data_IF_572456223951
#
_entry.id   IF_572456223951
#
_cell.length_a   1.000
_cell.length_b   1.000
_cell.length_c   1.000
_cell.angle_alpha   90.00
_cell.angle_beta   90.00
_cell.angle_gamma   90.00
#
_symmetry.space_group_name_H-M   'P 1'
#
loop_
_entity.id
_entity.type
_entity.pdbx_description
1 polymer ?
#
# COMPACT_ATOMS: atom_id res chain seq x y z
N UNK A 1 -13.30 15.72 6.44
CA UNK A 1 -14.11 16.69 7.23
C UNK A 1 -12.50 17.72 7.59
N UNK A 2 -12.66 19.20 7.80
CA UNK A 2 -12.01 20.05 7.62
C UNK A 2 -10.98 20.30 8.75
N UNK A 3 -9.60 20.01 8.49
CA UNK A 3 -8.23 19.77 9.12
C UNK A 3 -8.36 20.26 10.31
N UNK A 4 -8.10 19.94 11.51
CA UNK A 4 -7.84 20.79 13.00
C UNK A 4 -6.48 21.15 12.85
N UNK A 5 -5.83 22.15 13.54
CA UNK A 5 -4.69 23.03 13.59
C UNK A 5 -4.43 23.11 14.86
N UNK A 6 -3.54 23.11 15.65
CA UNK A 6 -3.01 23.39 16.50
C UNK A 6 -2.19 24.79 16.39
N UNK A 7 -2.18 25.79 16.60
CA UNK A 7 -1.45 26.87 16.96
C UNK A 7 -1.15 27.24 18.22
N UNK A 8 0.66 27.12 18.19
CA UNK A 8 1.22 27.49 19.82
C UNK A 8 2.29 28.65 19.20
N UNK A 9 2.03 29.91 19.96
CA UNK A 9 2.94 30.69 20.30
C UNK A 9 2.55 31.45 21.57
N UNK A 10 3.68 31.59 22.24
CA UNK A 10 3.87 32.66 23.55
C UNK A 10 2.86 33.93 23.55
N UNK A 11 3.21 34.61 22.64
CA UNK A 11 2.34 35.68 22.31
C UNK A 11 0.70 35.74 21.89
N UNK A 12 0.37 35.69 22.72
CA UNK A 12 -1.65 36.59 22.41
C UNK A 12 -1.66 36.89 21.04
N UNK A 13 -1.32 37.59 20.56
CA UNK A 13 -1.90 38.55 19.31
C UNK A 13 -1.21 37.82 18.28
N UNK A 14 -0.59 36.75 18.04
CA UNK A 14 -0.02 35.62 17.06
C UNK A 14 -0.85 34.33 17.09
N UNK A 15 -1.44 34.57 18.05
CA UNK A 15 -2.28 33.47 18.20
C UNK A 15 -3.56 33.53 17.46
N UNK A 16 -4.12 34.94 18.11
CA UNK A 16 -5.38 35.40 17.48
C UNK A 16 -5.43 35.60 15.94
N UNK A 17 -3.86 36.22 15.38
CA UNK A 17 -4.31 36.54 13.99
C UNK A 17 -3.90 35.28 13.84
N UNK A 18 -3.22 34.12 13.59
CA UNK A 18 -3.16 32.95 12.96
C UNK A 18 -4.19 32.10 13.02
N UNK A 19 -5.10 32.34 14.13
CA UNK A 19 -6.16 31.76 14.05
C UNK A 19 -7.64 32.12 12.98
N UNK A 20 -7.38 33.85 12.70
CA UNK A 20 -8.33 33.98 12.30
C UNK A 20 -8.22 34.00 10.40
N UNK A 21 -6.69 33.96 10.26
CA UNK A 21 -6.11 33.20 9.21
C UNK A 21 -6.85 31.78 8.46
N UNK A 22 -6.54 30.63 9.63
CA UNK A 22 -6.97 29.39 9.51
C UNK A 22 -8.51 29.26 9.43
N UNK A 23 -8.78 30.09 10.29
CA UNK A 23 -10.27 29.70 10.13
C UNK A 23 -11.28 30.24 8.81
N UNK A 24 -10.62 31.10 8.52
CA UNK A 24 -11.44 32.21 7.31
C UNK A 24 -10.96 31.02 6.00
N UNK A 25 -9.85 30.17 6.29
CA UNK A 25 -9.48 29.26 5.48
C UNK A 25 -9.86 27.74 5.68
N UNK A 26 -11.32 28.02 6.20
CA UNK A 26 -12.50 26.46 6.90
C UNK A 26 -11.72 25.88 7.77
N UNK A 27 -9.98 26.15 8.54
CA UNK A 27 -9.72 25.35 9.21
C UNK A 27 -10.28 25.23 11.14
N UNK A 28 -10.72 24.19 11.64
CA UNK A 28 -10.25 24.36 13.03
C UNK A 28 -9.14 24.43 13.51
N UNK A 29 -8.85 25.70 14.43
CA UNK A 29 -8.40 25.87 15.40
C UNK A 29 -8.37 26.01 16.80
N UNK A 30 -7.37 25.41 17.17
CA UNK A 30 -7.23 24.83 19.18
C UNK A 30 -5.76 25.95 18.97
N UNK A 31 -5.46 26.17 19.90
CA UNK A 31 -4.45 27.36 20.46
C UNK A 31 -3.56 26.56 21.83
N UNK A 32 -2.33 26.77 21.95
CA UNK A 32 -1.24 26.69 23.13
C UNK A 32 -0.41 27.89 23.04
N UNK A 33 -0.52 28.33 24.55
CA UNK A 33 0.59 29.51 24.63
C UNK A 33 1.72 29.36 25.41
N UNK A 34 2.25 27.82 25.19
CA UNK A 34 3.30 27.34 25.76
C UNK A 34 3.81 26.07 25.42
N UNK A 35 4.98 25.68 25.55
CA UNK A 35 5.23 24.04 25.48
C UNK A 35 4.77 23.10 25.89
N UNK A 36 4.97 23.13 27.12
CA UNK A 36 3.58 22.19 27.79
C UNK A 36 2.36 21.69 28.03
N UNK A 37 1.56 23.07 27.63
CA UNK A 37 0.44 22.78 26.58
C UNK A 37 -0.02 22.62 25.60
N UNK A 38 0.94 22.42 24.97
CA UNK A 38 0.70 22.31 23.09
C UNK A 38 1.30 21.18 23.80
N UNK A 39 2.11 20.40 24.36
CA UNK A 39 2.06 18.95 24.16
C UNK A 39 1.07 18.01 24.78
N UNK A 40 0.49 18.65 25.50
CA UNK A 40 -0.71 18.16 26.05
C UNK A 40 -1.98 17.69 25.30
N UNK A 41 -2.46 19.41 24.84
CA UNK A 41 -2.98 19.67 23.42
C UNK A 41 -3.15 18.36 22.59
N UNK A 42 -1.93 18.29 22.26
CA UNK A 42 -1.64 17.15 20.85
C UNK A 42 -1.95 16.08 21.23
N UNK A 43 -1.79 15.57 22.55
CA UNK A 43 -2.87 14.31 22.76
C UNK A 43 -3.64 14.35 22.97
N UNK A 44 -4.30 15.08 23.82
CA UNK A 44 -5.95 15.11 23.66
C UNK A 44 -6.83 15.34 22.93
N UNK A 45 -6.53 16.47 21.81
CA UNK A 45 -7.06 16.11 21.03
C UNK A 45 -7.05 15.91 19.35
N UNK A 46 -5.29 15.42 19.50
CA UNK A 46 -4.85 14.89 17.72
C UNK A 46 -4.89 15.94 17.02
N UNK A 47 -4.44 16.59 16.82
CA UNK A 47 -4.83 18.04 15.52
C UNK A 47 -4.12 17.28 14.04
N UNK A 48 -4.75 17.53 13.56
CA UNK A 48 -3.87 17.06 12.13
C UNK A 48 -2.56 17.91 11.64
N UNK A 49 -2.75 18.84 12.09
CA UNK A 49 -1.01 19.72 11.98
C UNK A 49 -0.72 20.52 13.13
N UNK A 50 0.19 21.03 13.52
CA UNK A 50 1.07 21.98 14.71
C UNK A 50 1.74 22.68 14.08
N UNK A 51 1.36 24.34 14.29
CA UNK A 51 2.25 25.61 13.85
C UNK A 51 2.54 25.81 15.49
N UNK A 52 4.15 25.58 15.00
CA UNK A 52 5.10 25.98 16.33
C UNK A 52 5.96 27.00 16.14
N UNK A 53 6.06 27.83 17.43
CA UNK A 53 6.95 28.83 17.25
C UNK A 53 8.29 28.31 17.90
N UNK A 54 9.32 28.88 17.74
CA UNK A 54 10.87 28.08 18.14
C UNK A 54 10.57 28.84 19.42
N UNK A 55 10.66 30.04 19.52
CA UNK A 55 10.86 31.03 20.80
C UNK A 55 9.69 31.46 21.59
N UNK A 56 9.77 30.25 23.10
CA UNK A 56 8.66 30.09 23.92
C UNK A 56 9.77 30.34 25.21
N UNK A 57 8.93 30.94 26.34
CA UNK A 57 9.85 31.11 27.92
C UNK A 57 10.00 29.78 29.02
N UNK A 58 8.90 28.73 28.83
CA UNK A 58 8.95 27.51 29.27
C UNK A 58 9.89 26.47 28.70
N UNK A 59 9.64 26.30 27.47
CA UNK A 59 10.71 25.31 26.63
C UNK A 59 10.72 25.79 25.28
N UNK A 60 11.95 25.50 24.35
CA UNK A 60 11.82 25.81 22.80
C UNK A 60 10.98 25.08 22.31
N UNK A 61 10.74 25.49 20.95
CA UNK A 61 10.02 24.85 19.80
C UNK A 61 10.41 23.50 19.04
N UNK A 62 11.86 23.73 19.75
CA UNK A 62 12.83 23.01 18.83
C UNK A 62 12.59 21.58 20.38
N UNK A 63 12.83 21.71 21.72
CA UNK A 63 12.59 20.82 22.28
C UNK A 63 11.26 20.15 22.25
N UNK A 64 10.19 21.00 22.03
CA UNK A 64 8.24 20.35 21.47
C UNK A 64 8.35 19.62 20.47
N UNK A 65 8.88 20.00 19.65
CA UNK A 65 8.90 19.01 18.41
C UNK A 65 9.96 17.87 18.50
N UNK A 66 10.82 17.55 19.09
CA UNK A 66 11.25 16.70 19.83
C UNK A 66 10.80 15.69 20.81
N UNK A 67 9.96 16.42 21.40
CA UNK A 67 9.07 15.41 22.13
C UNK A 67 7.91 14.92 21.54
N UNK A 68 7.15 15.64 20.36
CA UNK A 68 6.29 15.08 19.71
C UNK A 68 6.72 13.77 18.75
N UNK A 69 7.72 14.29 18.56
CA UNK A 69 8.40 13.36 17.71
C UNK A 69 8.69 11.66 17.68
N UNK A 70 9.13 11.59 19.33
CA UNK A 70 9.26 11.01 19.89
C UNK A 70 8.36 9.71 20.65
N UNK A 71 7.30 10.31 20.57
CA UNK A 71 5.87 9.44 21.13
C UNK A 71 5.01 9.02 19.86
N UNK A 72 4.87 7.90 19.90
CA UNK A 72 4.29 7.15 19.06
C UNK A 72 2.86 7.84 18.45
N UNK A 73 1.95 8.45 19.90
CA UNK A 73 1.11 8.67 19.77
C UNK A 73 0.71 10.26 18.97
N UNK A 74 1.78 10.96 18.49
CA UNK A 74 1.73 12.36 18.23
C UNK A 74 2.48 12.42 17.30
N UNK A 75 3.84 11.63 16.81
CA UNK A 75 4.82 11.41 15.63
C UNK A 75 4.79 11.49 14.44
N UNK A 76 3.37 11.02 14.39
CA UNK A 76 2.64 11.25 12.95
C UNK A 76 2.07 12.66 12.24
N UNK A 77 2.39 13.54 13.62
CA UNK A 77 1.55 14.75 13.33
C UNK A 77 2.55 15.61 12.93
N UNK A 78 1.93 16.56 11.27
CA UNK A 78 2.92 17.09 10.83
C UNK A 78 2.99 18.37 11.67
N UNK A 79 4.69 19.20 11.91
CA UNK A 79 5.03 20.30 12.88
C UNK A 79 6.01 21.05 12.11
N UNK A 80 5.01 22.58 11.97
CA UNK A 80 6.17 23.52 10.89
C UNK A 80 6.24 24.73 12.21
N UNK A 81 7.37 24.50 12.09
CA UNK A 81 8.46 25.85 13.04
C UNK A 81 8.39 26.91 12.29
N UNK A 82 7.73 27.90 13.66
CA UNK A 82 7.99 29.40 13.02
C UNK A 82 9.02 30.20 13.22
N UNK A 83 9.98 30.71 12.57
CA UNK A 83 11.01 31.32 12.86
C UNK A 83 11.86 32.36 12.52
N UNK A 84 12.49 33.36 13.47
CA UNK A 84 12.81 34.58 12.60
C UNK A 84 13.72 34.60 11.43
N UNK A 85 13.60 35.50 10.39
CA UNK A 85 14.52 35.75 9.40
C UNK A 85 15.97 35.29 9.22
N UNK A 86 16.68 35.34 10.44
CA UNK A 86 18.30 35.43 10.87
C UNK A 86 18.77 34.05 11.68
N UNK A 87 17.72 33.06 11.36
CA UNK A 87 18.36 31.76 12.23
C UNK A 87 18.54 30.63 11.32
N UNK A 88 19.24 31.06 10.10
CA UNK A 88 19.86 29.56 9.76
C UNK A 88 20.34 28.66 10.53
N UNK A 89 20.87 28.68 11.45
CA UNK A 89 21.43 27.67 12.52
C UNK A 89 19.73 27.35 13.05
N UNK A 90 19.07 28.15 13.48
CA UNK A 90 17.68 27.54 13.91
C UNK A 90 16.75 26.44 12.77
N UNK A 91 16.90 27.12 11.49
CA UNK A 91 16.08 26.47 10.65
C UNK A 91 17.15 25.00 10.85
N UNK A 92 18.94 24.54 10.69
CA UNK A 92 18.62 23.42 10.74
C UNK A 92 18.75 22.58 11.66
N UNK A 93 18.80 23.35 12.89
CA UNK A 93 18.32 22.13 14.20
C UNK A 93 16.83 21.69 14.22
N UNK A 94 15.85 22.51 13.64
CA UNK A 94 14.72 22.60 13.66
C UNK A 94 14.05 21.32 12.76
N UNK A 95 14.75 21.11 11.63
CA UNK A 95 14.77 20.06 10.28
C UNK A 95 15.75 18.47 11.38
N UNK A 96 16.50 18.87 12.11
CA UNK A 96 17.31 18.11 12.95
C UNK A 96 16.48 17.74 13.87
N UNK A 97 15.40 18.44 14.64
CA UNK A 97 14.81 18.11 15.17
C UNK A 97 13.29 17.54 14.93
N UNK A 98 13.15 16.84 13.42
CA UNK A 98 12.34 16.40 13.43
C UNK A 98 11.01 17.35 12.24
N UNK A 99 11.54 18.57 12.68
CA UNK A 99 10.34 19.10 11.84
C UNK A 99 9.70 18.98 10.40
N UNK A 100 8.86 18.93 9.93
CA UNK A 100 8.32 19.06 8.39
C UNK A 100 8.51 19.79 7.25
N UNK A 101 8.26 20.99 8.18
CA UNK A 101 9.07 21.83 7.32
C UNK A 101 8.77 23.34 8.44
N UNK A 102 9.41 24.60 7.79
CA UNK A 102 9.66 25.87 8.71
C UNK A 102 8.91 27.02 7.91
N UNK A 103 8.14 27.73 8.78
CA UNK A 103 7.95 29.31 8.08
C UNK A 103 8.59 30.51 8.71
N UNK A 104 8.79 31.27 7.89
CA UNK A 104 9.98 32.62 8.62
C UNK A 104 9.05 33.71 8.61
N UNK A 105 8.96 34.53 9.85
CA UNK A 105 8.31 35.92 10.03
C UNK A 105 8.75 36.97 9.37
N UNK A 106 8.22 37.11 9.05
CA UNK A 106 5.89 37.31 8.96
C UNK A 106 6.21 36.39 7.65
N UNK A 107 5.40 35.60 8.73
CA UNK A 107 4.40 34.56 7.79
C UNK A 107 3.46 34.69 6.70
N UNK A 108 3.75 35.03 5.41
CA UNK A 108 2.86 35.70 4.62
C UNK A 108 1.48 34.05 4.44
N UNK A 109 0.42 34.74 4.07
CA UNK A 109 -0.79 34.16 4.43
C UNK A 109 -0.69 33.32 3.34
N UNK A 110 -0.41 33.75 1.74
CA UNK A 110 -0.61 32.29 0.63
C UNK A 110 0.38 31.76 0.75
N UNK A 111 1.82 31.94 1.21
CA UNK A 111 2.44 30.48 1.75
C UNK A 111 1.99 29.95 2.95
N UNK A 112 1.37 30.40 4.16
CA UNK A 112 1.40 29.48 4.80
C UNK A 112 -0.04 28.25 4.27
N UNK A 113 -0.94 28.97 3.81
CA UNK A 113 -2.15 28.24 3.29
C UNK A 113 -1.64 27.20 2.55
N UNK A 114 -1.08 27.14 1.08
CA UNK A 114 -0.12 26.40 0.38
C UNK A 114 0.88 25.06 1.10
N UNK A 115 1.67 25.55 1.95
CA UNK A 115 2.25 24.73 3.41
C UNK A 115 1.10 23.88 4.35
N UNK A 116 0.07 24.52 4.59
CA UNK A 116 -0.49 23.94 5.23
C UNK A 116 -1.41 22.83 4.81
N UNK A 117 -2.13 22.98 3.17
CA UNK A 117 -2.92 22.10 2.49
C UNK A 117 -1.49 21.02 1.65
N UNK A 118 -0.27 21.65 1.48
CA UNK A 118 0.54 20.22 1.17
C UNK A 118 0.40 19.50 2.09
N UNK A 119 1.11 19.51 3.71
CA UNK A 119 1.31 18.43 4.24
C UNK A 119 -0.10 18.05 5.16
N UNK A 120 -1.32 18.59 4.79
CA UNK A 120 -2.40 17.79 5.16
C UNK A 120 -2.78 16.73 4.25
N UNK A 121 -2.12 17.33 2.66
CA UNK A 121 -2.91 16.80 1.99
C UNK A 121 -1.65 15.19 1.87
N UNK A 122 -0.43 15.16 2.57
CA UNK A 122 0.08 14.20 2.51
C UNK A 122 0.01 13.11 3.98
N UNK A 123 -0.59 13.76 5.17
CA UNK A 123 -0.60 13.22 6.27
C UNK A 123 -1.81 12.31 5.49
N UNK A 124 -3.43 12.76 5.15
CA UNK A 124 -4.50 12.10 4.66
C UNK A 124 -3.86 10.68 3.97
N UNK A 125 -3.34 10.98 2.91
CA UNK A 125 -2.42 9.79 2.36
C UNK A 125 -2.20 8.45 3.01
N UNK A 126 -1.61 8.90 4.17
CA UNK A 126 -1.26 7.60 4.90
C UNK A 126 -2.49 7.67 5.56
N UNK A 127 -3.07 8.26 6.41
CA UNK A 127 -4.13 8.15 7.52
C UNK A 127 -5.15 6.92 6.90
N UNK A 128 -5.49 7.58 4.92
CA UNK A 128 -6.36 6.63 4.28
C UNK A 128 -5.60 4.93 4.28
N UNK A 129 -3.95 4.79 4.02
CA UNK A 129 -4.12 3.63 4.03
C UNK A 129 -3.68 2.73 4.82
N UNK A 130 -3.54 3.51 6.08
CA UNK A 130 -3.52 2.77 7.36
C UNK A 130 -5.06 2.14 7.61
N UNK A 131 -6.25 3.19 7.15
CA UNK A 131 -7.59 3.03 8.03
C UNK A 131 -7.91 1.29 6.87
N UNK A 132 -7.55 1.60 5.71
CA UNK A 132 -7.35 0.07 4.80
C UNK A 132 -6.97 -1.01 5.74
N UNK A 133 -5.80 -0.97 5.77
CA UNK A 133 -5.12 -2.13 6.84
C UNK A 133 -5.71 -2.30 7.84
N UNK A 134 -6.34 -1.72 8.50
CA UNK A 134 -6.75 -1.94 9.66
C UNK A 134 -8.28 -2.34 9.16
N UNK A 135 -9.16 -2.43 8.45
CA UNK A 135 -10.21 -2.89 7.49
C UNK A 135 -9.93 -4.05 7.42
N UNK A 136 -8.93 -4.59 6.62
CA UNK A 136 -8.58 -5.39 6.19
C UNK A 136 -8.24 -6.57 7.68
N UNK A 137 -7.27 -6.23 8.06
CA UNK A 137 -7.09 -7.08 9.93
C UNK A 137 -8.28 -6.84 10.46
N UNK A 138 -8.93 -6.12 10.70
CA UNK A 138 -10.67 -6.39 11.24
C UNK A 138 -11.37 -7.35 11.10
N UNK A 139 -11.86 -7.25 9.46
CA UNK A 139 -12.73 -8.38 9.24
C UNK A 139 -11.69 -9.88 9.14
N UNK A 140 -10.61 -9.89 9.67
CA UNK A 140 -9.82 -11.47 9.74
C UNK A 140 -9.78 -11.82 8.59
N UNK A 141 -9.77 -11.47 7.77
CA UNK A 141 -9.00 -12.08 6.37
C UNK A 141 -7.60 -12.57 5.83
N UNK A 142 -7.23 -12.21 6.95
CA UNK A 142 -5.56 -12.29 7.16
C UNK A 142 -5.19 -13.61 8.37
N UNK A 143 -4.50 -14.13 7.94
CA UNK A 143 -3.49 -15.07 8.24
C UNK A 143 -2.02 -13.93 8.26
N UNK A 144 -1.56 -14.15 9.60
CA UNK A 144 -0.10 -13.46 9.64
C UNK A 144 0.35 -12.70 8.87
N UNK A 145 0.40 -12.10 8.17
CA UNK A 145 1.30 -11.85 6.98
C UNK A 145 2.62 -12.15 7.14
N UNK A 146 3.63 -12.78 7.06
CA UNK A 146 5.05 -13.05 7.32
C UNK A 146 5.45 -11.64 7.04
N UNK A 147 6.32 -11.10 7.74
CA UNK A 147 6.32 -9.75 7.22
C UNK A 147 7.72 -9.36 6.30
N UNK A 148 6.48 -8.83 4.94
CA UNK A 148 7.01 -8.64 4.06
C UNK A 148 8.04 -7.35 4.18
N UNK A 149 9.19 -7.70 4.07
CA UNK A 149 10.93 -6.94 4.18
C UNK A 149 11.28 -6.85 2.77
N UNK A 150 10.79 -6.33 1.81
CA UNK A 150 10.79 -6.23 0.57
C UNK A 150 12.48 -5.17 0.41
N UNK A 151 13.47 -5.64 -0.28
CA UNK A 151 14.60 -5.51 -0.36
C UNK A 151 15.07 -4.11 -0.53
N UNK A 152 15.60 -3.60 0.85
CA UNK A 152 16.06 -2.02 0.58
C UNK A 152 16.79 -1.71 -0.49
N UNK A 153 16.26 -0.70 -1.09
CA UNK A 153 16.98 -0.07 -2.69
C UNK A 153 17.28 0.87 -2.37
N UNK A 154 18.42 0.97 -2.50
CA UNK A 154 18.86 2.59 -2.43
C UNK A 154 18.17 3.78 -2.95
N UNK A 155 17.88 4.96 -2.27
CA UNK A 155 17.21 5.79 -2.82
C UNK A 155 17.44 6.38 -3.87
N UNK A 156 16.22 6.74 -5.21
CA UNK A 156 16.96 6.98 -6.47
C UNK A 156 16.42 8.62 -6.23
N UNK A 157 17.10 9.50 -6.67
CA UNK A 157 17.36 11.54 -6.79
C UNK A 157 17.25 11.55 -8.24
N UNK A 158 16.71 11.96 -9.00
CA UNK A 158 16.66 12.98 -10.32
C UNK A 158 16.54 14.34 -9.76
N UNK A 159 17.71 15.17 -10.79
CA UNK A 159 17.65 16.51 -10.78
C UNK A 159 17.47 17.11 -12.48
N UNK A 160 16.65 17.86 -12.32
CA UNK A 160 16.24 18.85 -13.07
C UNK A 160 16.10 20.18 -12.62
N UNK A 161 17.38 20.35 -13.35
CA UNK A 161 17.96 21.89 -13.04
C UNK A 161 18.09 22.67 -14.08
N UNK A 162 18.19 24.01 -14.42
CA UNK A 162 18.01 24.83 -15.51
C UNK A 162 19.10 24.63 -16.18
N UNK A 163 19.88 23.67 -16.42
CA UNK A 163 21.35 24.22 -16.99
C UNK A 163 22.36 23.23 -16.87
N UNK A 164 23.56 22.95 -17.17
CA UNK A 164 24.75 21.75 -16.93
C UNK A 164 25.30 22.66 -15.89
N UNK A 165 25.71 23.74 -15.73
CA UNK A 165 26.44 24.00 -14.47
C UNK A 165 25.87 23.80 -12.87
N UNK A 166 24.36 24.14 -13.95
CA UNK A 166 23.39 24.11 -12.11
C UNK A 166 23.30 22.82 -11.57
N UNK A 167 23.06 21.78 -12.88
CA UNK A 167 23.16 20.55 -12.22
C UNK A 167 24.53 19.57 -11.78
N UNK A 168 25.48 20.54 -12.16
CA UNK A 168 26.73 19.72 -11.50
C UNK A 168 27.01 20.28 -9.97
N UNK A 169 26.82 21.88 -9.91
CA UNK A 169 26.72 22.04 -8.53
C UNK A 169 25.85 21.44 -7.79
N UNK A 170 24.51 21.11 -8.04
CA UNK A 170 23.43 20.71 -7.12
C UNK A 170 23.59 19.22 -6.78
N UNK A 171 24.46 18.60 -7.97
CA UNK A 171 24.89 17.19 -8.08
C UNK A 171 25.78 16.59 -6.79
N UNK A 172 27.09 17.71 -7.13
CA UNK A 172 27.77 17.89 -5.88
C UNK A 172 27.80 18.08 -4.87
N UNK A 173 26.56 19.02 -4.65
CA UNK A 173 26.55 19.68 -3.00
C UNK A 173 25.62 18.43 -2.42
N UNK A 174 24.68 17.51 -2.83
CA UNK A 174 24.21 16.47 -2.25
C UNK A 174 24.66 14.81 -2.36
N UNK A 175 26.04 14.92 -3.48
CA UNK A 175 25.98 13.41 -3.22
C UNK A 175 26.75 12.48 -2.23
N UNK A 176 27.57 12.96 -1.73
CA UNK A 176 28.34 12.89 -0.45
C UNK A 176 27.05 12.83 0.85
N UNK A 177 26.11 13.26 0.72
CA UNK A 177 25.08 13.70 2.09
C UNK A 177 24.40 13.04 1.76
N UNK A 178 24.00 12.18 0.76
CA UNK A 178 22.72 11.22 0.94
C UNK A 178 22.91 10.12 0.56
N UNK A 179 22.19 9.43 1.10
CA UNK A 179 22.34 7.52 1.14
C UNK A 179 21.59 7.08 0.19
N UNK A 180 22.03 7.54 -0.89
CA UNK A 180 21.01 7.41 -2.59
C UNK A 180 21.68 7.70 -3.88
N UNK A 181 21.37 7.40 -4.97
CA UNK A 181 21.77 7.07 -6.43
C UNK A 181 21.18 8.56 -6.71
N UNK A 182 22.22 9.80 -7.34
CA UNK A 182 21.97 10.93 -7.30
C UNK A 182 21.85 10.84 -9.08
N UNK A 183 20.81 10.91 -9.86
CA UNK A 183 21.43 11.70 -11.63
C UNK A 183 20.90 12.89 -12.10
N UNK A 184 21.45 13.43 -12.97
CA UNK A 184 21.15 14.24 -13.44
C UNK A 184 20.63 14.24 -14.43
N UNK A 185 19.17 14.49 -14.93
CA UNK A 185 18.17 14.34 -16.21
C UNK A 185 17.41 15.55 -16.68
N UNK A 186 17.39 14.94 -17.94
CA UNK A 186 17.54 16.31 -18.50
C UNK A 186 15.87 16.29 -18.68
N UNK A 187 14.83 17.08 -18.81
CA UNK A 187 13.43 17.35 -18.95
C UNK A 187 12.72 16.26 -19.55
N UNK A 188 13.18 15.91 -20.86
CA UNK A 188 12.54 14.91 -21.99
C UNK A 188 12.23 13.80 -21.49
N UNK A 189 13.55 13.16 -20.48
CA UNK A 189 14.12 11.99 -19.87
C UNK A 189 13.40 11.92 -18.87
N UNK A 190 13.15 12.73 -17.93
CA UNK A 190 12.46 12.36 -16.74
C UNK A 190 10.48 12.09 -17.00
N UNK A 191 10.38 12.58 -18.26
CA UNK A 191 9.02 12.08 -18.61
C UNK A 191 9.09 10.56 -19.69
N UNK A 192 10.21 10.24 -19.90
CA UNK A 192 10.11 9.12 -20.87
C UNK A 192 10.90 7.81 -19.82
N UNK A 193 11.65 8.24 -18.69
CA UNK A 193 11.92 7.07 -17.95
C UNK A 193 11.07 6.36 -17.00
N UNK A 194 10.23 7.73 -16.57
CA UNK A 194 8.80 7.10 -15.94
C UNK A 194 7.76 6.11 -16.82
N UNK A 195 8.50 4.89 -16.72
CA UNK A 195 7.76 4.01 -17.27
C UNK A 195 6.73 3.02 -16.25
N UNK A 196 7.15 3.62 -15.17
CA UNK A 196 6.30 2.49 -14.18
C UNK A 196 6.86 0.75 -14.29
N UNK A 197 8.30 0.46 -14.90
CA UNK A 197 9.06 -0.78 -14.58
C UNK A 197 9.93 -1.03 -13.39
N UNK A 198 9.80 0.20 -12.25
CA UNK A 198 10.55 0.32 -11.09
C UNK A 198 11.79 0.42 -10.95
N UNK A 199 12.30 1.17 -11.71
CA UNK A 199 13.36 2.07 -11.60
C UNK A 199 12.92 3.40 -11.85
N UNK A 200 11.35 3.78 -11.18
CA UNK A 200 11.10 5.40 -11.15
C UNK A 200 11.74 6.20 -10.80
N UNK A 201 12.47 7.13 -10.51
CA UNK A 201 13.03 8.31 -9.32
C UNK A 201 12.23 8.40 -8.15
N UNK A 202 12.58 8.26 -7.01
CA UNK A 202 12.14 8.02 -5.41
C UNK A 202 11.37 10.07 -5.22
N UNK A 203 12.62 10.87 -5.71
CA UNK A 203 12.94 12.15 -5.47
C UNK A 203 12.83 12.87 -6.66
N UNK A 204 12.68 13.61 -7.00
CA UNK A 204 12.79 14.75 -8.23
C UNK A 204 13.11 16.05 -7.48
N UNK A 205 14.02 16.54 -8.04
CA UNK A 205 14.31 17.83 -7.73
C UNK A 205 14.31 18.81 -9.00
N UNK A 206 13.40 19.56 -9.06
CA UNK A 206 13.33 20.17 -10.41
C UNK A 206 13.24 21.72 -9.71
N UNK A 207 13.91 22.50 -10.98
CA UNK A 207 14.17 23.88 -11.13
C UNK A 207 12.28 24.85 -11.81
N UNK A 208 11.97 25.50 -10.87
CA UNK A 208 10.86 26.21 -11.21
C UNK A 208 11.03 26.67 -12.83
N UNK A 209 12.03 27.34 -13.22
CA UNK A 209 12.48 28.07 -14.28
C UNK A 209 13.52 27.26 -15.09
N UNK A 210 13.24 26.42 -16.21
CA UNK A 210 14.83 25.62 -17.13
C UNK A 210 15.17 26.25 -17.96
N UNK A 211 14.77 25.65 -19.45
CA UNK A 211 15.18 26.49 -20.35
C UNK A 211 14.22 27.82 -20.51
N UNK A 212 12.97 27.50 -20.14
CA UNK A 212 11.85 28.50 -20.43
C UNK A 212 11.05 28.61 -18.59
N UNK A 213 10.44 29.66 -18.49
CA UNK A 213 9.71 30.10 -17.25
C UNK A 213 8.41 29.44 -17.05
N UNK A 214 8.52 28.89 -15.97
CA UNK A 214 7.43 27.72 -15.89
C UNK A 214 7.43 26.76 -16.19
N UNK A 215 8.54 26.10 -16.71
CA UNK A 215 8.53 24.82 -17.55
C UNK A 215 8.91 24.12 -16.46
N UNK A 216 9.65 24.42 -15.55
CA UNK A 216 9.64 23.22 -13.88
C UNK A 216 7.91 22.92 -13.20
N UNK A 217 7.03 24.03 -13.64
CA UNK A 217 5.77 23.53 -13.16
C UNK A 217 5.08 23.11 -13.95
N UNK A 218 5.05 22.62 -15.25
CA UNK A 218 4.29 22.25 -16.00
C UNK A 218 4.96 20.65 -16.04
N UNK A 219 6.77 20.67 -15.94
CA UNK A 219 6.83 19.48 -15.23
C UNK A 219 6.68 18.51 -14.41
N UNK A 220 6.24 19.46 -13.22
CA UNK A 220 5.78 18.55 -11.94
C UNK A 220 4.11 18.68 -12.13
N UNK A 221 3.33 19.20 -12.79
CA UNK A 221 2.20 18.60 -13.65
C UNK A 221 2.08 17.35 -14.08
N UNK A 222 2.66 17.08 -15.54
CA UNK A 222 3.01 16.74 -15.79
C UNK A 222 3.03 14.76 -15.34
N UNK A 223 4.04 15.14 -14.40
CA UNK A 223 4.95 13.78 -13.23
C UNK A 223 3.73 13.27 -12.44
N UNK A 224 2.84 14.25 -12.08
CA UNK A 224 1.88 13.85 -11.42
C UNK A 224 0.71 13.25 -11.88
N UNK A 225 0.23 13.48 -12.86
CA UNK A 225 -0.64 12.98 -13.84
C UNK A 225 0.06 11.28 -14.20
N UNK A 226 0.99 11.36 -14.04
CA UNK A 226 1.58 9.61 -14.86
C UNK A 226 1.39 8.54 -13.54
N UNK A 227 0.95 7.59 -13.82
CA UNK A 227 1.09 6.35 -12.91
C UNK A 227 2.37 6.11 -12.28
N UNK A 228 3.54 6.00 -12.86
CA UNK A 228 4.94 5.44 -12.57
C UNK A 228 5.60 6.80 -11.47
N UNK A 229 5.22 7.84 -11.89
CA UNK A 229 5.60 9.44 -11.01
C UNK A 229 5.01 9.58 -9.95
N UNK A 230 3.61 9.20 -10.46
CA UNK A 230 2.53 10.30 -9.27
C UNK A 230 2.65 9.98 -8.16
N UNK A 231 3.39 9.25 -7.70
CA UNK A 231 4.01 8.65 -6.00
C UNK A 231 5.07 9.45 -6.04
N UNK A 232 5.99 9.90 -6.76
CA UNK A 232 7.99 10.18 -6.43
C UNK A 232 7.12 11.32 -5.52
N UNK A 233 8.37 12.06 -4.98
CA UNK A 233 8.31 12.96 -4.11
C UNK A 233 8.70 14.00 -4.92
N UNK A 234 8.24 15.54 -4.68
CA UNK A 234 8.71 16.65 -6.03
C UNK A 234 8.81 17.83 -4.97
N UNK A 235 10.09 18.44 -5.11
CA UNK A 235 10.77 19.13 -4.16
C UNK A 235 11.23 20.16 -5.24
N UNK A 236 10.37 21.56 -5.15
CA UNK A 236 11.07 22.52 -6.16
C UNK A 236 11.48 23.50 -5.60
N UNK A 237 12.53 24.08 -6.51
CA UNK A 237 13.73 25.05 -6.08
C UNK A 237 13.21 26.47 -7.20
N UNK A 238 12.88 27.74 -6.52
CA UNK A 238 12.80 28.51 -6.94
C UNK A 238 13.49 29.84 -6.92
N UNK A 239 13.73 30.78 -7.09
CA UNK A 239 14.18 31.85 -7.11
C UNK A 239 13.72 32.58 -5.35
N UNK A 240 14.74 33.34 -4.89
CA UNK A 240 14.54 34.08 -3.72
C UNK A 240 12.89 35.02 -3.62
N UNK A 241 12.17 34.98 -2.85
CA UNK A 241 10.85 35.62 -2.57
C UNK A 241 9.84 35.69 -3.56
N UNK A 242 10.03 34.62 -4.61
CA UNK A 242 8.50 34.19 -4.95
C UNK A 242 7.67 33.05 -4.69
N UNK A 243 6.86 33.70 -3.37
CA UNK A 243 6.34 32.99 -2.77
C UNK A 243 5.33 32.31 -3.65
N UNK A 244 4.66 33.28 -4.42
CA UNK A 244 3.23 33.02 -5.57
C UNK A 244 3.59 31.73 -6.23
N UNK A 245 4.59 31.92 -6.98
CA UNK A 245 5.19 30.22 -7.58
C UNK A 245 5.16 29.08 -6.86
N UNK A 246 5.89 29.58 -5.34
CA UNK A 246 5.86 28.33 -4.36
C UNK A 246 4.69 27.77 -3.67
N UNK A 247 3.27 29.04 -3.93
CA UNK A 247 2.12 28.75 -3.33
C UNK A 247 1.53 27.56 -4.44
N UNK A 248 1.79 28.04 -5.85
CA UNK A 248 1.13 27.75 -6.95
C UNK A 248 1.69 26.31 -6.97
N UNK A 249 3.10 25.80 -6.87
CA UNK A 249 3.75 24.10 -7.08
C UNK A 249 3.71 23.50 -5.66
N UNK A 250 3.06 24.25 -4.90
CA UNK A 250 2.64 23.06 -3.69
C UNK A 250 1.11 22.78 -4.07
N UNK A 251 0.42 23.55 -4.40
CA UNK A 251 -1.40 23.38 -4.94
C UNK A 251 -1.52 22.59 -5.76
N UNK A 252 -0.18 22.74 -7.41
CA UNK A 252 0.02 21.17 -8.28
C UNK A 252 0.40 19.82 -7.52
N UNK A 253 1.21 19.64 -6.64
CA UNK A 253 1.77 19.02 -6.16
C UNK A 253 2.84 18.63 -5.60
N UNK A 254 3.56 20.04 -5.59
CA UNK A 254 5.19 19.53 -4.84
C UNK A 254 5.25 19.44 -3.60
N UNK A 255 5.83 18.42 -2.58
CA UNK A 255 6.05 17.85 -1.95
C UNK A 255 6.79 19.23 -0.89
N UNK A 256 7.81 19.66 -1.49
CA UNK A 256 8.38 20.62 -0.81
C UNK A 256 8.83 21.84 -1.89
N UNK A 257 9.61 23.12 -1.43
CA UNK A 257 9.86 24.15 -1.92
C UNK A 257 11.20 24.58 -1.74
N UNK A 258 12.12 24.68 -1.95
CA UNK A 258 13.61 25.53 -1.54
C UNK A 258 13.54 27.24 -2.13
N UNK A 259 14.23 27.76 -2.02
CA UNK A 259 14.62 29.44 -2.67
C UNK A 259 16.00 29.22 -2.90
N UNK A 260 16.40 29.51 -4.54
CA UNK A 260 17.87 29.36 -4.59
C UNK A 260 18.73 31.30 -4.07
N UNK A 261 19.32 31.46 -3.45
CA UNK A 261 20.68 30.42 -2.73
C UNK A 261 20.11 29.86 -1.83
N UNK A 262 20.53 28.08 -1.69
CA UNK A 262 20.19 27.18 -0.63
C UNK A 262 21.49 26.65 -0.22
N UNK A 263 21.14 26.18 1.50
CA UNK A 263 21.92 25.78 1.68
C UNK A 263 22.39 24.36 1.31
N UNK A 264 23.35 23.60 1.43
CA UNK A 264 23.22 22.39 0.55
C UNK A 264 23.38 21.37 1.71
N UNK A 265 23.25 22.04 2.77
CA UNK A 265 22.48 20.87 3.88
C UNK A 265 21.44 20.82 4.39
N UNK A 266 20.41 21.98 3.98
CA UNK A 266 19.54 21.92 3.66
C UNK A 266 19.10 21.21 3.11
N UNK A 267 19.01 21.61 1.63
CA UNK A 267 18.64 20.55 0.35
C UNK A 267 18.35 19.10 0.68
N UNK A 268 20.18 18.67 1.43
CA UNK A 268 20.45 17.32 1.45
C UNK A 268 19.07 16.68 2.79
N UNK A 269 19.28 17.82 3.23
CA UNK A 269 18.07 16.47 4.20
C UNK A 269 16.59 16.97 4.06
N UNK A 270 16.24 17.51 3.42
CA UNK A 270 14.91 17.82 2.75
C UNK A 270 14.84 16.84 1.59
N UNK A 271 15.92 16.05 0.87
CA UNK A 271 16.21 15.19 0.18
C UNK A 271 16.01 13.98 0.77
N UNK A 272 16.54 14.36 2.08
CA UNK A 272 16.62 12.33 3.14
C UNK A 272 14.59 12.76 3.51
N UNK A 273 14.34 13.40 3.95
CA UNK A 273 12.93 13.47 4.62
C UNK A 273 12.14 13.15 3.54
N UNK A 274 12.15 13.36 2.56
CA UNK A 274 11.66 13.18 0.95
C UNK A 274 12.06 11.68 0.77
N UNK A 275 12.78 11.18 0.74
CA UNK A 275 13.27 9.43 0.45
C UNK A 275 12.39 8.64 1.69
N UNK A 276 12.82 9.33 2.68
CA UNK A 276 12.32 7.80 3.97
C UNK A 276 10.87 8.61 4.18
N UNK A 277 9.87 9.79 3.77
CA UNK A 277 8.29 9.46 3.79
C UNK A 277 7.93 8.87 2.19
N UNK A 278 8.72 8.62 1.53
CA UNK A 278 8.55 7.77 0.43
C UNK A 278 8.92 6.08 0.59
N UNK A 279 9.60 6.01 0.92
CA UNK A 279 9.76 4.51 1.51
C UNK A 279 9.04 3.71 2.52
N UNK A 280 8.22 4.67 3.53
CA UNK A 280 7.48 4.39 4.26
C UNK A 280 6.07 4.10 3.88
N UNK A 281 5.44 5.34 2.74
CA UNK A 281 4.41 5.39 1.98
C UNK A 281 4.26 3.94 1.09
N UNK A 282 5.49 3.62 0.53
CA UNK A 282 5.74 2.66 -0.51
C UNK A 282 5.44 1.58 0.22
N UNK A 283 6.12 0.94 1.48
CA UNK A 283 5.93 0.02 2.26
C UNK A 283 4.55 -0.24 3.07
N UNK A 284 4.05 0.78 3.31
CA UNK A 284 2.69 0.94 4.05
C UNK A 284 1.71 0.71 2.16
N UNK A 285 1.51 1.02 1.46
CA UNK A 285 1.03 0.54 -0.12
C UNK A 285 1.26 -0.75 -0.36
N UNK A 286 2.60 -1.53 -0.16
CA UNK A 286 2.95 -2.53 -0.70
C UNK A 286 2.32 -3.77 0.78
N UNK A 287 2.16 -3.00 1.72
CA UNK A 287 1.24 -3.73 2.65
C UNK A 287 0.31 -3.95 2.50
N UNK A 288 -0.49 -2.98 2.58
CA UNK A 288 -2.45 -3.08 2.64
C UNK A 288 -2.55 -4.17 1.07
N UNK A 289 -1.81 -3.81 -0.09
CA UNK A 289 -1.75 -5.01 -1.39
C UNK A 289 -1.30 -6.41 -0.99
N UNK A 290 -0.60 -6.76 0.05
CA UNK A 290 -0.23 -7.70 0.28
C UNK A 290 -1.38 -8.70 1.48
N UNK A 291 -1.85 -7.63 1.97
CA UNK A 291 -2.98 -7.95 3.50
C UNK A 291 -4.01 -8.24 2.48
N UNK A 292 -4.89 -7.70 1.01
CA UNK A 292 -5.82 -7.84 0.41
C UNK A 292 -5.56 -8.89 -0.43
N UNK A 293 -4.02 -9.16 -1.13
CA UNK A 293 -3.82 -10.33 -1.93
C UNK A 293 -4.13 -11.60 -0.74
N UNK A 294 -3.59 -11.30 -0.10
CA UNK A 294 -3.59 -12.30 1.15
C UNK A 294 -5.23 -13.26 1.58
N UNK A 295 -5.86 -11.77 1.91
CA UNK A 295 -7.21 -12.08 2.19
C UNK A 295 -8.17 -12.67 1.20
N UNK A 296 -7.73 -12.52 -0.52
CA UNK A 296 -8.41 -13.12 -1.35
C UNK A 296 -7.72 -14.38 -1.80
N UNK A 297 -6.78 -14.97 -1.17
CA UNK A 297 -5.88 -16.09 -2.46
C UNK A 297 -4.91 -16.66 -1.20
N UNK A 298 -4.89 -17.86 -1.67
CA UNK A 298 -3.69 -18.49 -0.43
C UNK A 298 -2.80 -18.33 -1.18
N UNK A 299 -1.55 -18.32 0.07
CA UNK A 299 -0.13 -17.43 -0.54
C UNK A 299 0.83 -18.82 -0.96
N UNK A 300 0.69 -20.15 -0.99
CA UNK A 300 1.15 -21.33 -1.66
C UNK A 300 0.96 -21.46 -3.09
N UNK A 301 -0.27 -21.37 -3.02
CA UNK A 301 -0.72 -21.82 -4.47
C UNK A 301 -1.31 -21.04 -5.40
N UNK A 302 -1.65 -19.79 -5.24
CA UNK A 302 -2.05 -18.69 -5.56
C UNK A 302 -3.74 -18.90 -6.04
N UNK A 303 -4.15 -19.94 -5.47
CA UNK A 303 -5.87 -20.13 -5.63
C UNK A 303 -6.79 -18.98 -4.95
N UNK A 304 -7.81 -18.63 -4.72
CA UNK A 304 -8.49 -18.27 -3.74
C UNK A 304 -8.48 -19.31 -2.76
N UNK A 305 -8.49 -18.25 -1.45
CA UNK A 305 -8.80 -19.14 -0.07
C UNK A 305 -10.19 -19.34 0.30
N UNK A 306 -9.96 -20.22 1.22
CA UNK A 306 -11.84 -20.64 2.17
C UNK A 306 -12.02 -19.70 1.81
N UNK A 307 -11.85 -18.28 2.88
CA UNK A 307 -13.09 -17.06 2.88
C UNK A 307 -13.58 -16.60 1.98
N UNK A 308 -12.97 -16.74 1.12
CA UNK A 308 -13.10 -15.97 -0.16
C UNK A 308 -14.24 -16.75 -1.18
N UNK A 309 -13.82 -17.91 -0.84
CA UNK A 309 -14.30 -18.89 -1.84
C UNK A 309 -15.63 -18.93 -1.10
N UNK A 310 -16.14 -19.44 0.25
CA UNK A 310 -16.96 -19.44 0.25
C UNK A 310 -18.27 -17.86 -0.01
N UNK A 311 -17.85 -16.65 0.35
CA UNK A 311 -18.27 -15.73 0.29
C UNK A 311 -18.74 -15.49 -1.75
N UNK A 312 -17.91 -15.62 -2.18
CA UNK A 312 -18.00 -16.25 -3.48
C UNK A 312 -19.21 -17.27 -4.14
N UNK A 313 -19.38 -17.95 -3.09
CA UNK A 313 -20.78 -19.36 -3.43
C UNK A 313 -21.48 -18.83 -3.21
N UNK A 314 -21.92 -17.46 -2.15
CA UNK A 314 -23.00 -16.86 -1.95
C UNK A 314 -23.55 -16.01 -2.55
N UNK A 315 -22.85 -15.24 -3.38
CA UNK A 315 -22.79 -13.97 -4.47
C UNK A 315 -23.07 -15.18 -5.80
N UNK A 316 -22.88 -16.00 -6.02
CA UNK A 316 -23.12 -16.96 -7.23
C UNK A 316 -24.84 -17.64 -6.45
N UNK A 317 -24.92 -17.93 -5.69
CA UNK A 317 -25.89 -18.49 -5.09
C UNK A 317 -27.34 -17.78 -5.29
N UNK A 318 -26.85 -16.26 -4.67
CA UNK A 318 -27.97 -15.11 -4.96
C UNK A 318 -28.83 -14.48 -6.07
N UNK A 319 -27.88 -15.01 -7.01
CA UNK A 319 -28.27 -14.68 -8.42
C UNK A 319 -29.33 -15.54 -9.21
N UNK A 320 -30.48 -15.14 -9.87
CA UNK A 320 -31.61 -16.13 -10.34
C UNK A 320 -30.70 -17.14 -11.02
N UNK A 321 -31.45 -18.58 -10.98
CA UNK A 321 -31.02 -19.57 -11.35
C UNK A 321 -29.49 -19.96 -10.84
N UNK A 322 -28.88 -19.38 -9.70
CA UNK A 322 -27.71 -19.86 -9.19
C UNK A 322 -28.08 -20.94 -8.37
N UNK A 323 -28.01 -22.12 -9.00
CA UNK A 323 -27.21 -23.37 -8.38
C UNK A 323 -26.04 -23.72 -9.41
N UNK A 324 -25.16 -23.83 -8.28
CA UNK A 324 -23.68 -24.10 -8.45
C UNK A 324 -23.28 -25.79 -8.38
N UNK A 325 -22.59 -26.34 -9.11
CA UNK A 325 -22.00 -27.28 -9.46
C UNK A 325 -20.55 -27.35 -8.17
N UNK A 326 -20.88 -27.96 -7.12
CA UNK A 326 -19.54 -27.82 -6.36
C UNK A 326 -19.02 -29.37 -6.27
N UNK A 327 -17.40 -29.06 -6.42
CA UNK A 327 -16.66 -30.13 -6.14
C UNK A 327 -15.42 -29.67 -4.88
N UNK A 328 -15.41 -31.50 -4.52
CA UNK A 328 -14.26 -31.10 -3.60
C UNK A 328 -13.09 -32.37 -3.76
N UNK A 329 -11.98 -31.50 -4.07
CA UNK A 329 -10.88 -32.25 -4.82
C UNK A 329 -10.06 -32.77 -3.29
N UNK A 330 -9.12 -33.57 -3.24
CA UNK A 330 -7.97 -34.35 -2.15
C UNK A 330 -7.42 -35.37 -2.63
N UNK A 331 -5.98 -35.01 -2.06
CA UNK A 331 -4.75 -35.36 -3.06
C UNK A 331 -4.50 -37.25 -2.24
N UNK A 332 -4.88 -37.57 -3.16
CA UNK A 332 -4.58 -39.43 -2.55
C UNK A 332 -3.29 -39.73 -1.92
N UNK A 333 -2.52 -40.00 -0.54
CA UNK A 333 -1.62 -40.16 -0.20
C UNK A 333 -1.04 -39.08 0.23
N UNK A 334 -1.18 -38.09 0.25
CA UNK A 334 -0.19 -36.46 0.07
C UNK A 334 0.82 -36.77 1.24
N UNK A 335 0.24 -36.84 2.47
CA UNK A 335 0.55 -37.28 3.83
C UNK A 335 2.37 -37.87 3.56
N UNK A 336 2.33 -39.16 2.54
CA UNK A 336 3.06 -39.56 2.35
C UNK A 336 4.10 -39.13 1.67
N UNK A 337 3.94 -38.57 0.71
CA UNK A 337 5.09 -37.34 -0.18
C UNK A 337 5.39 -36.56 0.69
N UNK A 338 5.23 -36.09 1.65
CA UNK A 338 5.46 -34.95 3.00
C UNK A 338 6.63 -35.63 3.55
N UNK A 339 5.90 -37.44 4.38
CA UNK A 339 6.93 -37.95 4.96
C UNK A 339 8.11 -38.46 4.27
N UNK A 340 7.88 -38.84 3.12
CA UNK A 340 8.91 -39.52 1.94
C UNK A 340 10.01 -38.09 1.59
N UNK A 341 9.60 -37.61 0.92
CA UNK A 341 10.02 -36.40 -0.28
C UNK A 341 10.33 -35.33 0.81
N UNK A 342 9.97 -34.73 1.78
CA UNK A 342 9.79 -33.52 2.99
C UNK A 342 8.94 -32.37 2.34
N UNK A 343 8.73 -31.38 3.15
CA UNK A 343 7.63 -30.78 2.88
C UNK A 343 7.62 -29.61 1.60
N UNK A 344 8.85 -29.54 1.40
CA UNK A 344 9.18 -28.92 0.12
C UNK A 344 9.13 -29.19 -1.08
N UNK A 345 8.79 -30.36 -1.33
CA UNK A 345 8.33 -31.40 -1.91
C UNK A 345 6.80 -31.62 -1.73
N UNK A 346 6.24 -31.41 -1.23
CA UNK A 346 4.59 -31.19 -1.13
C UNK A 346 4.22 -29.98 -1.76
N UNK A 347 4.87 -28.84 -0.92
CA UNK A 347 4.58 -27.36 -1.36
C UNK A 347 4.85 -27.51 -2.96
N UNK A 348 5.48 -28.52 -3.82
CA UNK A 348 5.53 -27.99 -4.98
C UNK A 348 4.55 -29.27 -5.85
N UNK A 349 4.59 -30.06 -5.08
CA UNK A 349 2.61 -30.75 -5.84
C UNK A 349 2.05 -29.72 -5.97
N UNK A 350 1.56 -29.18 -4.62
CA UNK A 350 0.24 -28.32 -4.26
C UNK A 350 0.72 -27.20 -5.45
N UNK A 351 1.27 -26.18 -5.57
CA UNK A 351 1.70 -25.46 -6.44
C UNK A 351 1.18 -25.88 -7.99
N UNK A 352 1.49 -26.77 -8.57
CA UNK A 352 1.71 -27.64 -9.25
C UNK A 352 0.40 -28.21 -9.49
N UNK A 353 -0.39 -28.81 -9.06
CA UNK A 353 -1.65 -29.06 -8.90
C UNK A 353 -2.45 -28.07 -8.73
N UNK A 354 -2.42 -26.64 -8.09
CA UNK A 354 -3.07 -25.73 -8.41
C UNK A 354 -3.04 -25.04 -9.87
N UNK A 355 -1.54 -25.20 -10.30
CA UNK A 355 -1.39 -24.56 -11.89
C UNK A 355 -2.33 -25.55 -13.12
N UNK A 356 -2.17 -26.70 -12.62
CA UNK A 356 -3.01 -27.54 -13.05
C UNK A 356 -4.98 -27.17 -13.44
N UNK A 357 -5.08 -27.34 -12.30
CA UNK A 357 -6.76 -26.87 -11.86
C UNK A 357 -7.03 -26.18 -12.72
N UNK A 358 -6.32 -24.62 -12.22
CA UNK A 358 -6.89 -23.21 -12.55
C UNK A 358 -6.85 -23.55 -14.35
N UNK A 359 -5.77 -23.87 -14.84
CA UNK A 359 -5.90 -24.21 -16.84
C UNK A 359 -6.92 -25.14 -16.91
N UNK A 360 -7.23 -25.95 -16.02
CA UNK A 360 -8.76 -27.02 -16.45
C UNK A 360 -10.07 -26.42 -16.67
N UNK A 361 -10.92 -25.11 -16.01
CA UNK A 361 -11.85 -24.54 -15.66
C UNK A 361 -11.83 -23.31 -16.01
N UNK A 362 -13.09 -22.85 -16.54
CA UNK A 362 -13.16 -21.04 -17.12
C UNK A 362 -12.97 -20.12 -16.25
N UNK A 363 -12.73 -18.97 -16.75
CA UNK A 363 -12.44 -18.05 -15.97
C UNK A 363 -13.16 -17.42 -14.46
N UNK A 364 -15.01 -17.48 -14.99
CA UNK A 364 -15.83 -17.57 -14.18
C UNK A 364 -15.73 -18.23 -13.45
N UNK A 365 -15.13 -19.55 -13.16
CA UNK A 365 -14.86 -20.60 -12.03
C UNK A 365 -13.94 -20.69 -10.89
N UNK A 366 -14.76 -20.97 -10.32
CA UNK A 366 -13.96 -20.56 -8.67
C UNK A 366 -13.12 -22.02 -9.17
N UNK A 367 -11.92 -21.83 -7.94
CA UNK A 367 -11.11 -22.87 -7.75
C UNK A 367 -10.53 -22.08 -6.66
N UNK A 368 -10.30 -22.67 -5.59
CA UNK A 368 -9.33 -22.75 -4.68
C UNK A 368 -9.11 -23.44 -3.55
N UNK A 369 -8.14 -23.01 -2.71
CA UNK A 369 -7.20 -24.27 -1.80
C UNK A 369 -8.35 -23.54 -0.39
N UNK A 370 -8.72 -25.40 0.24
CA UNK A 370 -9.65 -24.84 1.65
C UNK A 370 -9.00 -25.25 3.12
N UNK A 371 -8.01 -26.47 2.50
CA UNK A 371 -7.02 -26.87 3.42
C UNK A 371 -5.88 -27.40 3.34
N UNK A 372 -5.49 -27.98 4.12
CA UNK A 372 -3.99 -28.71 3.66
C UNK A 372 -3.36 -29.38 1.95
N UNK A 373 -4.32 -30.37 1.97
CA UNK A 373 -4.45 -30.91 0.36
C UNK A 373 -5.83 -30.84 -0.14
N UNK A 374 -6.31 -29.94 0.30
CA UNK A 374 -7.99 -30.03 -0.07
C UNK A 374 -8.63 -28.50 -1.16
N UNK A 375 -9.02 -28.99 -2.28
CA UNK A 375 -9.27 -27.97 -3.40
C UNK A 375 -10.77 -28.07 -3.62
N UNK A 376 -11.35 -27.15 -3.32
CA UNK A 376 -12.97 -26.74 -4.09
C UNK A 376 -12.67 -25.91 -5.17
N UNK A 377 -13.95 -26.63 -6.09
CA UNK A 377 -13.96 -25.75 -7.39
C UNK A 377 -15.68 -25.82 -7.51
N UNK A 378 -15.95 -24.64 -8.02
CA UNK A 378 -17.48 -24.22 -7.94
C UNK A 378 -17.65 -24.06 -9.78
N UNK A 379 -18.77 -24.52 -10.12
CA UNK A 379 -18.93 -23.89 -11.58
C UNK A 379 -20.16 -23.33 -11.69
N UNK A 380 -20.03 -22.17 -12.47
CA UNK A 380 -21.30 -21.26 -12.34
C UNK A 380 -22.08 -21.65 -13.54
N UNK A 381 -23.24 -22.35 -13.46
CA UNK A 381 -24.14 -22.49 -14.52
C UNK A 381 -23.95 -24.00 -15.25
N UNK A 382 -23.28 -24.76 -14.50
CA UNK A 382 -22.92 -25.74 -15.72
C UNK A 382 -23.99 -27.13 -15.31
N UNK A 383 -24.22 -27.94 -16.18
CA UNK A 383 -25.28 -28.95 -16.07
C UNK A 383 -24.78 -29.90 -15.59
N UNK A 384 -25.73 -31.01 -14.66
CA UNK A 384 -25.24 -32.28 -14.28
C UNK A 384 -24.24 -32.87 -14.90
N UNK A 385 -24.70 -33.49 -16.31
CA UNK A 385 -23.36 -33.80 -16.87
C UNK A 385 -22.46 -33.33 -17.29
N UNK A 386 -22.02 -31.68 -17.40
CA UNK A 386 -20.80 -30.61 -17.77
C UNK A 386 -20.30 -31.00 -16.35
N UNK A 387 -20.88 -30.99 -15.34
CA UNK A 387 -20.10 -30.97 -13.59
C UNK A 387 -19.25 -32.28 -13.81
N UNK A 388 -20.04 -33.48 -14.21
CA UNK A 388 -19.39 -34.91 -14.09
C UNK A 388 -17.79 -35.15 -15.07
N UNK A 389 -18.71 -34.25 -16.25
CA UNK A 389 -17.15 -34.59 -16.64
C UNK A 389 -16.31 -33.56 -16.40
N UNK A 390 -16.39 -32.17 -15.81
CA UNK A 390 -15.35 -31.02 -15.58
C UNK A 390 -14.36 -32.19 -14.70
N UNK A 391 -15.09 -33.06 -13.52
CA UNK A 391 -14.83 -33.35 -12.44
C UNK A 391 -13.93 -35.05 -12.72
N UNK A 392 -14.01 -35.32 -13.66
CA UNK A 392 -13.04 -36.44 -14.03
C UNK A 392 -11.91 -35.94 -15.26
N UNK A 393 -12.43 -35.03 -16.10
CA UNK A 393 -11.26 -34.19 -16.27
C UNK A 393 -10.07 -33.64 -15.04
N UNK A 394 -10.84 -32.82 -14.26
CA UNK A 394 -9.23 -32.37 -13.14
C UNK A 394 -8.72 -33.54 -12.41
N UNK A 395 -9.47 -34.78 -12.31
CA UNK A 395 -9.14 -36.11 -11.83
C UNK A 395 -7.75 -36.73 -12.85
N UNK A 396 -8.39 -36.47 -13.98
CA UNK A 396 -7.39 -37.26 -14.98
C UNK A 396 -6.37 -36.42 -15.14
N UNK A 397 -6.04 -34.90 -15.39
CA UNK A 397 -5.31 -33.91 -15.25
C UNK A 397 -3.96 -34.24 -13.76
N UNK A 398 -4.57 -34.31 -12.95
CA UNK A 398 -3.94 -34.74 -11.88
C UNK A 398 -3.33 -35.95 -12.05
N UNK A 399 -3.99 -37.31 -12.02
CA UNK A 399 -3.03 -38.43 -12.33
C UNK A 399 -2.75 -38.58 -13.64
N UNK A 400 -2.42 -37.93 -14.56
CA UNK A 400 -2.22 -38.43 -16.16
C UNK A 400 -0.61 -37.96 -16.01
N UNK A 401 -0.06 -37.20 -15.35
CA UNK A 401 1.66 -36.51 -15.52
C UNK A 401 2.21 -36.68 -14.09
N UNK A 402 3.25 -37.41 -14.30
CA UNK A 402 4.69 -37.02 -13.14
C UNK A 402 4.71 -36.04 -12.60
N UNK A 403 4.86 -35.92 -11.31
CA UNK A 403 5.33 -34.54 -10.85
C UNK A 403 6.96 -34.72 -10.99
N UNK A 404 7.73 -33.38 -11.47
CA UNK A 404 9.16 -32.94 -11.30
C UNK A 404 9.15 -32.67 -10.31
N UNK A 405 9.89 -32.92 -9.06
CA UNK A 405 10.14 -32.59 -7.65
C UNK A 405 11.59 -31.90 -7.44
N UNK A 406 12.96 -31.38 -8.97
CA UNK A 406 13.53 -30.89 -9.03
C UNK A 406 15.01 -32.24 -7.86
N UNK A 407 16.10 -32.09 -8.66
CA UNK A 407 16.93 -32.19 -8.25
C UNK A 407 16.97 -33.92 -8.63
N UNK A 408 17.66 -34.70 -7.89
CA UNK A 408 18.49 -36.38 -8.71
C UNK A 408 16.57 -37.22 -7.97
N UNK A 409 15.55 -36.33 -7.33
CA UNK A 409 14.34 -37.80 -7.26
C UNK A 409 13.43 -37.90 -8.50
N UNK A 410 13.09 -39.26 -8.43
CA UNK A 410 12.38 -39.54 -9.50
C UNK A 410 11.24 -39.18 -9.39
N UNK A 411 9.78 -38.69 -10.66
CA UNK A 411 8.90 -38.26 -10.97
C UNK A 411 8.28 -38.92 -10.38
N UNK A 412 7.10 -38.27 -9.26
CA UNK A 412 6.05 -38.86 -8.36
C UNK A 412 5.18 -38.88 -9.20
N UNK A 413 3.95 -39.98 -9.03
CA UNK A 413 2.71 -40.00 -9.52
C UNK A 413 1.99 -39.23 -8.07
N UNK A 414 1.25 -38.82 -8.89
CA UNK A 414 0.40 -37.95 -7.22
C UNK A 414 -1.17 -38.26 -8.30
N UNK A 415 -2.17 -38.62 -8.05
CA UNK A 415 -3.78 -38.75 -7.85
C UNK A 415 -4.56 -38.24 -6.97
N UNK A 416 -5.95 -37.79 -7.37
CA UNK A 416 -6.54 -36.97 -6.52
C UNK A 416 -8.21 -37.66 -6.48
N UNK A 417 -8.66 -37.62 -5.18
CA UNK A 417 -9.85 -38.12 -5.32
C UNK A 417 -11.31 -37.02 -5.27
N UNK A 418 -12.35 -37.16 -5.89
CA UNK A 418 -13.24 -35.81 -5.92
C UNK A 418 -14.38 -36.52 -5.92
N UNK A 419 -15.28 -35.85 -4.90
CA UNK A 419 -16.58 -35.54 -4.79
C UNK A 419 -17.18 -34.82 -5.18
N UNK A 420 -18.80 -34.79 -6.17
CA UNK A 420 -19.23 -33.62 -6.81
C UNK A 420 -20.71 -33.59 -6.04
N UNK A 421 -20.94 -32.24 -5.87
CA UNK A 421 -22.65 -31.72 -5.34
C UNK A 421 -22.94 -31.47 -6.77
N UNK A 422 -24.05 -31.68 -7.07
CA UNK A 422 -24.81 -31.20 -8.56
C UNK A 422 -25.89 -30.51 -8.37
N UNK A 423 -25.92 -29.33 -9.12
CA UNK A 423 -27.11 -28.48 -9.13
C UNK A 423 -28.09 -29.46 -9.05
N UNK A 424 -29.14 -28.65 -8.93
CA UNK A 424 -30.81 -29.14 -8.35
C UNK A 424 -31.27 -30.32 -7.33
N UNK A 425 -30.03 -30.88 -6.72
CA UNK A 425 -30.05 -31.70 -5.48
C UNK A 425 -30.46 -31.34 -4.40
N UNK A 426 -31.22 -29.99 -4.37
CA UNK A 426 -31.66 -29.41 -2.56
C UNK A 426 -32.78 -29.68 -2.98
N UNK A 427 -33.55 -29.72 -2.03
CA UNK A 427 -35.12 -29.87 -1.99
C UNK A 427 -35.48 -28.65 -2.14
N UNK A 428 -36.71 -28.13 -3.04
CA UNK A 428 -37.26 -26.66 -3.29
C UNK A 428 -37.42 -26.11 -2.50
N UNK A 429 -37.74 -26.68 -1.12
CA UNK A 429 -38.34 -25.96 -0.06
C UNK A 429 -36.98 -25.39 1.08
N UNK A 430 -35.77 -25.55 0.58
CA UNK A 430 -34.69 -25.77 1.82
C UNK A 430 -33.95 -24.88 0.85
N UNK A 431 -33.59 -23.69 1.76
CA UNK A 431 -32.67 -22.69 1.09
C UNK A 431 -30.99 -23.20 1.22
N UNK A 432 -30.24 -23.64 0.40
CA UNK A 432 -29.23 -23.90 0.17
C UNK A 432 -28.06 -23.31 0.87
N UNK A 433 -27.46 -23.51 1.92
CA UNK A 433 -25.88 -22.70 2.10
C UNK A 433 -24.76 -22.94 1.55
N UNK A 434 -23.73 -22.18 1.20
CA UNK A 434 -22.72 -22.49 0.71
C UNK A 434 -21.64 -24.01 1.40
N UNK A 435 -22.19 -23.70 2.92
CA UNK A 435 -21.65 -24.76 3.92
C UNK A 435 -22.27 -26.32 3.32
N UNK A 436 -23.67 -26.12 3.29
CA UNK A 436 -24.38 -27.70 3.25
C UNK A 436 -24.33 -27.66 1.45
N UNK A 437 -23.88 -27.12 0.87
CA UNK A 437 -23.05 -27.89 -0.85
C UNK A 437 -21.82 -28.38 -0.75
N UNK A 438 -20.88 -27.39 0.02
CA UNK A 438 -19.61 -28.16 0.64
C UNK A 438 -19.36 -29.56 1.01
N UNK A 439 -20.46 -29.61 2.46
CA UNK A 439 -20.89 -30.99 3.05
C UNK A 439 -21.37 -31.94 2.13
N UNK A 440 -22.18 -31.73 0.83
CA UNK A 440 -22.47 -32.76 0.20
C UNK A 440 -21.46 -33.50 -0.78
N UNK A 441 -20.51 -32.46 -1.26
CA UNK A 441 -19.14 -32.87 -1.67
C UNK A 441 -18.05 -33.69 -1.06
N UNK A 442 -17.95 -32.66 0.19
CA UNK A 442 -17.25 -33.55 1.31
C UNK A 442 -17.66 -35.39 1.46
N UNK A 443 -19.12 -35.01 1.68
CA UNK A 443 -19.60 -36.41 2.21
C UNK A 443 -19.30 -37.20 0.68
N UNK A 444 -19.71 -37.14 -0.30
CA UNK A 444 -18.98 -37.52 -1.87
C UNK A 444 -17.98 -38.19 -1.93
N UNK A 445 -16.85 -36.85 -1.28
CA UNK A 445 -15.42 -37.37 -1.49
C UNK A 445 -15.00 -38.25 -0.64
N UNK A 446 -15.53 -38.56 0.22
CA UNK A 446 -15.41 -40.16 1.50
C UNK A 446 -15.54 -40.91 0.87
N UNK A 447 -16.70 -41.26 0.20
CA UNK A 447 -17.61 -42.08 -0.83
C UNK A 447 -16.18 -42.96 -1.79
N UNK A 448 -15.20 -41.74 -2.54
CA UNK A 448 -14.61 -41.81 -3.66
C UNK A 448 -13.37 -42.51 -2.58
N UNK A 449 -12.54 -42.13 -1.38
CA UNK A 449 -11.87 -42.66 -0.54
C UNK A 449 -12.09 -43.86 -0.54
N UNK A 450 -13.12 -44.06 0.21
CA UNK A 450 -13.14 -45.80 0.97
C UNK A 450 -13.56 -46.80 -0.58
N UNK A 451 -14.23 -46.51 -1.47
CA UNK A 451 -14.12 -47.36 -2.62
C UNK A 451 -12.66 -47.39 -3.49
N UNK A 452 -11.78 -47.00 -3.23
CA UNK A 452 -10.75 -47.41 -3.61
C UNK A 452 -9.33 -46.02 -3.98
N UNK A 453 -9.85 -44.46 -3.75
CA UNK A 453 -9.19 -43.56 -4.51
C UNK A 453 -9.24 -43.22 -5.89
N UNK A 454 -8.77 -42.43 -6.49
CA UNK A 454 -8.74 -41.77 -7.81
C UNK A 454 -9.98 -41.81 -8.45
N UNK A 455 -10.73 -41.47 -8.32
CA UNK A 455 -12.37 -41.41 -8.57
C UNK A 455 -12.95 -40.28 -8.36
N UNK A 456 -14.12 -40.34 -9.11
CA UNK A 456 -15.18 -39.42 -8.79
C UNK A 456 -15.99 -40.01 -8.71
N UNK A 457 -17.01 -39.30 -7.60
CA UNK A 457 -18.18 -40.00 -6.40
C UNK A 457 -19.39 -38.72 -6.36
N UNK A 458 -20.33 -38.99 -6.83
CA UNK A 458 -21.73 -38.41 -6.58
C UNK A 458 -22.39 -38.77 -5.34
N UNK A 459 -23.13 -37.69 -4.95
CA UNK A 459 -24.26 -37.86 -4.01
C UNK A 459 -25.85 -38.08 -4.63
N UNK A 460 -26.21 -39.84 -5.11
CA UNK A 460 -27.54 -39.50 -5.54
C UNK A 460 -28.49 -39.38 -4.20
N UNK A 461 -29.19 -38.35 -4.31
CA UNK A 461 -30.60 -37.97 -4.12
C UNK A 461 -31.44 -38.84 -3.77
N UNK A 462 -31.19 -40.05 -3.77
CA UNK A 462 -32.69 -41.43 -3.67
C UNK A 462 -33.59 -40.98 -3.06
N UNK A 463 -34.55 -40.21 -4.00
CA UNK A 463 -35.94 -39.92 -3.75
C UNK A 463 -36.52 -41.04 -3.30
N UNK A 464 -36.88 -41.87 -2.63
CA UNK A 464 -37.83 -42.92 -2.43
C UNK A 464 -39.18 -42.57 -2.28
#
# INVERSE_FOLDING_TARGET
MVGRILVVDDVATNRIVMKVKLTAACYSVDQAENGAAALKAARETKPDLILLDVMMPDMSGLDVCRALKADPETADIPVVLITALFDQAAKMDGLEAGADDFLTKPVEEVTLLARVRSLLRVSDSVRELRARDDTVSAYGFAEAAQGFEGKARPGHVALVAPGPRGAVLWKAAIDDRIGGEVQIIPRETALTQATGTGNDPDVFVISVDLAQRNEGLRLLSDLRSRPGTRHSAIVMILPEGDSERAAIALDLGANDVLHDPFDAQELAIRISAQLDRKRQSDRMRAGVRASLEAAITDPLTGLYNRRFALHRMEQIMARPGGDPAVMMLDLDYFKQINDTYGHAAGDAVLQEVAIRLRGQVQANDLVARIGGEEFLVVLSGASARAATECAERLRACIGGMSFDLGGDTFPVRVTASVGLSLPGSSDPHTTSTPEALIHKADTALYGAKAHGRDQVSQMCDTAA
#
